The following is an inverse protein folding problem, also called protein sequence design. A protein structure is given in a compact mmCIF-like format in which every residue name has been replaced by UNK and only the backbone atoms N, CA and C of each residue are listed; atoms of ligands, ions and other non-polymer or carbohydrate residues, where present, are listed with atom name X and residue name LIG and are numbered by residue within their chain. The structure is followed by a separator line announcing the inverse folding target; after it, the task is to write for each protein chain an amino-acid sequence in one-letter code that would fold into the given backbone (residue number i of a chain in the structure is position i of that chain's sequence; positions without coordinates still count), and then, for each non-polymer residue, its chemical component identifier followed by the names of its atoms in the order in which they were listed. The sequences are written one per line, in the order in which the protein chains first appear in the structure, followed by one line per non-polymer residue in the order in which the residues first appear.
data_IF_424002855429
#
_entry.id   IF_424002855429
#
_cell.length_a   1.000
_cell.length_b   1.000
_cell.length_c   1.000
_cell.angle_alpha   90.00
_cell.angle_beta   90.00
_cell.angle_gamma   90.00
#
_symmetry.space_group_name_H-M   'P 1'
#
loop_
_entity.id
_entity.type
_entity.pdbx_description
1 polymer ?
#
# COMPACT_ATOMS: atom_id res chain seq x y z
N UNK A 1 7.48 38.04 -0.14
CA UNK A 1 8.56 37.83 -0.20
C UNK A 1 9.56 36.74 -0.46
N UNK A 2 9.20 35.71 0.65
CA UNK A 2 9.72 34.09 0.41
C UNK A 2 9.18 33.24 -0.48
N UNK A 3 7.51 33.18 -0.24
CA UNK A 3 7.12 32.17 -1.28
C UNK A 3 7.12 32.78 -3.05
N UNK A 4 7.22 34.18 -3.22
CA UNK A 4 7.85 34.39 -5.00
C UNK A 4 8.99 33.86 -4.97
N UNK A 5 9.96 34.19 -4.24
CA UNK A 5 11.34 32.96 -4.67
C UNK A 5 11.28 31.93 -4.55
N UNK A 6 10.92 31.17 -3.84
CA UNK A 6 10.46 29.85 -3.04
C UNK A 6 10.00 29.24 -4.92
N UNK A 7 8.74 30.08 -5.56
CA UNK A 7 8.05 29.84 -6.40
C UNK A 7 9.04 30.20 -7.59
N UNK A 8 9.78 31.17 -7.54
CA UNK A 8 10.85 31.11 -8.63
C UNK A 8 11.79 30.26 -9.01
N UNK A 9 12.41 29.51 -7.84
CA UNK A 9 13.39 28.33 -7.22
C UNK A 9 12.95 27.41 -7.93
N UNK A 10 11.38 26.94 -7.45
CA UNK A 10 10.73 25.72 -8.19
C UNK A 10 10.52 25.42 -9.40
N UNK A 11 10.35 26.62 -9.89
CA UNK A 11 10.47 26.70 -11.77
C UNK A 11 11.33 26.73 -12.88
N UNK A 12 12.57 27.37 -11.85
CA UNK A 12 14.37 27.29 -12.44
C UNK A 12 14.73 25.16 -11.86
N UNK A 13 14.63 25.02 -11.54
CA UNK A 13 14.61 23.46 -11.06
C UNK A 13 13.87 22.60 -11.68
N UNK A 14 12.69 22.66 -11.90
CA UNK A 14 11.59 22.08 -12.92
C UNK A 14 12.36 22.17 -14.59
N UNK A 15 12.71 23.53 -15.24
CA UNK A 15 12.90 23.28 -16.25
C UNK A 15 14.74 22.87 -16.20
N UNK A 16 15.87 23.02 -15.44
CA UNK A 16 16.82 23.01 -15.80
C UNK A 16 17.50 20.90 -15.36
N UNK A 17 16.15 21.08 -14.98
CA UNK A 17 16.16 19.12 -14.92
C UNK A 17 15.10 18.11 -15.07
N UNK A 18 14.66 18.78 -16.29
CA UNK A 18 13.22 18.26 -16.48
C UNK A 18 12.81 17.07 -16.20
N UNK A 19 11.79 18.03 -14.92
CA UNK A 19 11.38 17.67 -14.06
C UNK A 19 10.09 16.61 -14.81
N UNK A 20 9.75 15.64 -14.37
CA UNK A 20 8.64 14.62 -15.22
C UNK A 20 7.34 14.54 -13.91
N UNK A 21 7.71 14.89 -12.50
CA UNK A 21 6.51 14.65 -11.69
C UNK A 21 7.44 15.46 -9.94
N UNK A 22 6.42 16.37 -9.57
CA UNK A 22 6.41 16.95 -8.01
C UNK A 22 5.80 16.18 -6.91
N UNK A 23 6.58 15.48 -5.89
CA UNK A 23 6.21 14.66 -4.71
C UNK A 23 6.43 15.68 -3.79
N UNK A 24 5.52 15.45 -2.91
CA UNK A 24 4.65 16.28 -1.72
C UNK A 24 4.81 15.18 -0.58
N UNK A 25 5.26 14.74 0.72
CA UNK A 25 5.01 14.43 1.61
C UNK A 25 3.88 14.80 2.47
N UNK A 26 2.98 14.01 3.10
CA UNK A 26 1.61 14.39 3.33
C UNK A 26 1.63 14.55 4.90
N UNK A 27 2.55 14.75 5.22
CA UNK A 27 2.71 15.25 7.01
C UNK A 27 2.40 17.16 6.73
N UNK A 28 3.09 17.62 8.17
CA UNK A 28 2.74 19.05 8.43
C UNK A 28 2.98 19.37 7.76
N UNK A 29 2.02 20.91 6.80
CA UNK A 29 1.70 21.23 5.76
C UNK A 29 2.42 20.87 4.54
N UNK A 30 1.64 19.67 4.41
CA UNK A 30 1.88 19.01 3.05
C UNK A 30 0.69 19.00 1.73
N UNK A 31 -0.49 19.89 2.79
CA UNK A 31 -1.81 20.06 1.58
C UNK A 31 -1.65 21.30 1.48
N UNK A 32 -0.73 22.42 2.51
CA UNK A 32 -0.54 23.65 2.36
C UNK A 32 0.28 23.85 0.71
N UNK A 33 1.29 22.96 0.82
CA UNK A 33 2.07 22.74 0.29
C UNK A 33 2.21 22.30 -1.45
N UNK A 34 1.39 21.48 -1.60
CA UNK A 34 0.80 21.02 -2.49
C UNK A 34 0.11 22.19 -3.37
N UNK A 35 -1.14 22.81 -2.54
CA UNK A 35 -1.64 23.99 -3.46
C UNK A 35 -1.13 24.77 -3.74
N UNK A 36 0.11 24.98 -2.86
CA UNK A 36 1.15 25.84 -3.11
C UNK A 36 1.89 25.97 -4.91
N UNK A 37 2.00 24.75 -4.73
CA UNK A 37 2.73 23.97 -5.92
C UNK A 37 1.69 23.81 -7.41
N UNK A 38 0.66 23.22 -7.30
CA UNK A 38 -0.09 23.58 -7.98
C UNK A 38 -0.62 24.60 -8.46
N UNK A 39 -0.91 25.87 -7.57
CA UNK A 39 -0.80 27.45 -8.29
C UNK A 39 -0.02 27.93 -8.98
N UNK A 40 1.62 27.12 -9.21
CA UNK A 40 2.23 27.75 -10.30
C UNK A 40 2.02 27.07 -11.57
N UNK A 41 2.59 27.71 -12.47
CA UNK A 41 2.76 28.10 -13.49
C UNK A 41 3.77 26.73 -14.54
N UNK A 42 3.20 25.39 -13.97
CA UNK A 42 4.36 24.36 -13.88
C UNK A 42 4.46 23.53 -15.35
N UNK A 43 5.59 23.75 -16.09
CA UNK A 43 6.20 23.71 -17.25
C UNK A 43 5.10 22.07 -17.49
N UNK A 44 4.27 22.17 -18.49
CA UNK A 44 3.82 20.77 -19.15
C UNK A 44 2.88 20.49 -18.47
N UNK A 45 2.11 21.10 -17.54
CA UNK A 45 0.85 20.41 -16.72
C UNK A 45 1.63 19.10 -15.51
N UNK A 46 2.56 19.36 -15.42
CA UNK A 46 3.68 18.55 -14.36
C UNK A 46 2.48 18.01 -13.01
N UNK A 47 2.57 16.76 -13.53
CA UNK A 47 2.11 16.44 -11.70
C UNK A 47 2.37 16.35 -10.67
N UNK A 48 1.50 17.27 -9.43
CA UNK A 48 1.89 17.10 -8.04
C UNK A 48 1.37 15.69 -7.46
N UNK A 49 1.78 15.31 -6.63
CA UNK A 49 1.57 14.01 -6.04
C UNK A 49 2.06 14.01 -4.74
N UNK A 50 0.85 13.34 -3.92
CA UNK A 50 0.89 13.34 -2.35
C UNK A 50 1.73 12.57 -2.21
N UNK A 51 2.54 12.11 -1.88
CA UNK A 51 3.16 10.89 -0.69
C UNK A 51 3.45 10.44 0.01
N UNK A 52 2.83 9.20 0.82
CA UNK A 52 3.07 9.03 2.34
C UNK A 52 4.48 9.37 2.59
N UNK A 53 4.94 9.92 3.68
CA UNK A 53 5.91 9.85 4.42
C UNK A 53 6.11 9.33 5.76
N UNK A 54 5.43 8.46 6.04
CA UNK A 54 5.67 7.65 7.46
C UNK A 54 7.09 7.03 7.54
N UNK A 55 7.93 7.23 8.13
CA UNK A 55 9.02 6.51 8.07
C UNK A 55 10.54 7.15 7.34
N UNK A 56 10.09 8.79 6.67
CA UNK A 56 11.19 9.01 6.07
C UNK A 56 11.88 9.89 6.80
N UNK A 57 11.40 9.89 8.53
CA UNK A 57 12.72 11.01 8.97
C UNK A 57 13.66 9.58 9.63
N UNK A 58 12.64 8.25 9.63
CA UNK A 58 13.69 7.00 10.55
C UNK A 58 14.84 6.98 9.28
N UNK A 59 14.16 6.46 8.30
CA UNK A 59 15.21 6.31 6.76
C UNK A 59 16.38 7.94 6.53
N UNK A 60 15.95 8.86 7.37
CA UNK A 60 16.90 9.94 7.18
C UNK A 60 17.90 10.34 7.99
N UNK A 61 17.70 9.81 9.31
CA UNK A 61 18.47 9.70 10.54
C UNK A 61 19.58 8.23 10.75
N UNK A 62 18.98 7.03 9.27
CA UNK A 62 19.77 5.63 9.53
C UNK A 62 21.01 5.62 9.03
N UNK A 63 21.96 4.54 9.14
CA UNK A 63 23.02 4.35 8.41
C UNK A 63 22.80 4.65 7.27
N UNK A 64 21.86 3.65 6.53
CA UNK A 64 21.71 3.39 4.99
C UNK A 64 21.87 4.90 4.48
N UNK A 65 21.04 5.72 5.23
CA UNK A 65 20.79 7.16 4.56
C UNK A 65 22.32 7.81 4.97
N UNK A 66 23.11 7.75 5.63
CA UNK A 66 24.11 8.56 5.93
C UNK A 66 25.27 7.75 5.26
N UNK A 67 24.96 6.26 4.92
CA UNK A 67 25.88 6.06 3.86
C UNK A 67 26.10 6.01 2.34
N UNK A 68 24.31 6.66 1.92
CA UNK A 68 23.92 6.72 0.75
C UNK A 68 24.07 8.30 0.00
N UNK A 69 24.28 9.33 1.45
CA UNK A 69 24.43 10.94 1.34
C UNK A 69 25.04 11.19 2.62
N UNK A 70 26.51 11.09 2.86
CA UNK A 70 26.96 11.38 3.87
C UNK A 70 27.48 12.98 4.25
N UNK A 71 27.63 13.71 2.86
CA UNK A 71 27.25 15.09 3.31
C UNK A 71 25.67 15.91 3.19
N UNK A 72 24.84 15.39 3.19
CA UNK A 72 23.67 15.96 3.19
C UNK A 72 23.04 15.52 4.75
N UNK A 73 22.16 16.97 5.30
CA UNK A 73 21.48 16.70 6.34
C UNK A 73 20.46 15.89 6.35
N UNK A 74 19.65 15.80 7.41
CA UNK A 74 18.57 14.99 7.72
C UNK A 74 17.48 15.68 6.83
N UNK A 75 17.22 16.54 6.67
CA UNK A 75 16.08 17.14 5.84
C UNK A 75 16.25 17.23 4.24
N UNK A 76 17.51 16.91 4.05
CA UNK A 76 17.66 16.98 2.06
C UNK A 76 17.33 15.20 2.57
N UNK A 77 17.76 14.04 3.16
CA UNK A 77 17.98 12.74 3.28
C UNK A 77 16.64 12.66 3.04
N UNK A 78 15.68 13.32 3.83
CA UNK A 78 14.03 13.06 3.97
C UNK A 78 13.10 13.31 2.80
N UNK A 79 13.59 14.53 1.74
CA UNK A 79 13.32 14.64 0.68
C UNK A 79 13.55 14.36 -0.35
N UNK A 80 14.92 13.34 -0.06
CA UNK A 80 14.79 12.60 -1.50
C UNK A 80 14.54 10.82 -0.95
N UNK A 81 14.07 10.45 0.27
CA UNK A 81 13.16 9.86 -0.05
C UNK A 81 12.07 10.02 -0.69
N UNK A 82 11.21 10.93 0.02
CA UNK A 82 9.64 11.22 -0.91
C UNK A 82 9.89 11.40 -2.14
N UNK A 83 10.87 11.86 -2.86
CA UNK A 83 11.18 11.43 -4.19
C UNK A 83 10.90 10.20 -4.66
N UNK A 84 11.98 9.45 -3.97
CA UNK A 84 12.21 8.23 -4.47
C UNK A 84 10.91 7.47 -4.16
N UNK A 85 10.14 7.52 -3.27
CA UNK A 85 8.64 6.89 -3.09
C UNK A 85 7.76 7.07 -4.14
N UNK A 86 7.85 7.97 -4.99
CA UNK A 86 7.05 8.46 -6.32
C UNK A 86 7.48 7.77 -7.11
N UNK A 87 8.62 7.42 -7.27
CA UNK A 87 9.29 6.31 -8.31
C UNK A 87 8.87 5.28 -8.15
N UNK A 88 9.50 4.60 -7.15
CA UNK A 88 9.46 3.12 -6.59
C UNK A 88 8.99 2.73 -5.17
N UNK A 89 7.89 2.84 -4.60
CA UNK A 89 7.28 2.99 -3.31
C UNK A 89 8.21 1.92 -2.93
N UNK A 90 7.82 0.37 -3.31
CA UNK A 90 8.75 -0.67 -2.80
C UNK A 90 10.33 -0.81 -2.56
N UNK A 91 10.93 -0.10 -3.04
CA UNK A 91 12.30 0.13 -3.52
C UNK A 91 12.48 0.96 -2.66
N UNK A 92 12.39 1.89 -2.27
CA UNK A 92 12.23 2.90 -1.37
C UNK A 92 11.79 2.51 0.79
N UNK A 93 10.76 1.80 0.10
CA UNK A 93 10.36 1.43 2.60
C UNK A 93 11.16 0.42 2.65
N UNK A 94 11.83 -0.38 1.64
CA UNK A 94 12.15 -1.61 2.33
C UNK A 94 13.86 -1.29 2.69
N UNK A 95 13.90 0.58 2.47
CA UNK A 95 15.01 0.51 3.34
C UNK A 95 15.25 0.77 5.31
N UNK A 96 13.86 1.17 5.12
CA UNK A 96 13.20 1.06 6.51
C UNK A 96 13.15 -0.06 7.61
N UNK A 97 13.09 0.16 8.75
CA UNK A 97 12.39 -0.85 9.66
C UNK A 97 11.27 -0.69 9.38
N UNK A 98 11.02 -2.27 9.14
CA UNK A 98 9.42 -2.33 8.70
C UNK A 98 8.08 -1.75 9.86
N UNK A 99 8.21 -2.21 11.00
CA UNK A 99 8.03 -1.44 12.35
C UNK A 99 8.22 0.11 12.66
N UNK A 100 8.62 0.53 11.67
CA UNK A 100 8.98 2.01 11.90
C UNK A 100 8.28 2.86 10.36
N UNK A 101 7.65 1.98 9.55
CA UNK A 101 6.63 2.51 8.79
C UNK A 101 5.39 3.52 9.40
N UNK A 102 4.95 2.91 10.35
CA UNK A 102 4.07 3.16 11.25
C UNK A 102 2.70 3.02 10.67
N UNK A 103 2.26 1.33 10.79
CA UNK A 103 1.25 0.53 10.42
C UNK A 103 0.23 0.76 10.92
N UNK A 104 0.05 1.02 12.25
CA UNK A 104 -0.92 1.39 12.86
C UNK A 104 -1.33 2.26 14.59
N UNK A 105 -2.07 2.55 14.50
CA UNK A 105 -2.40 3.60 16.02
C UNK A 105 -1.63 2.97 17.15
N UNK A 106 -1.98 2.03 17.62
CA UNK A 106 -1.63 0.84 19.02
C UNK A 106 -0.38 -0.04 18.07
N UNK A 107 0.51 0.38 16.99
CA UNK A 107 1.79 -0.81 17.44
C UNK A 107 2.44 -1.19 18.12
N UNK A 108 2.78 0.33 19.08
CA UNK A 108 3.57 0.18 19.95
C UNK A 108 3.18 -0.84 21.36
N UNK A 109 1.92 -1.01 21.46
CA UNK A 109 1.39 -1.58 22.57
C UNK A 109 1.40 -3.54 22.16
N UNK A 110 1.21 -3.18 21.21
CA UNK A 110 1.97 -5.16 21.05
C UNK A 110 3.01 -5.58 21.09
N UNK A 111 3.31 -7.36 20.86
CA UNK A 111 4.09 -7.67 21.15
C UNK A 111 5.14 -7.41 20.16
N UNK A 112 6.28 -6.21 20.30
CA UNK A 112 7.06 -5.76 19.31
C UNK A 112 8.04 -7.10 18.46
N UNK A 113 8.82 -8.18 19.48
CA UNK A 113 8.78 -9.18 17.93
C UNK A 113 8.01 -9.61 16.91
N UNK A 114 6.77 -10.39 17.40
CA UNK A 114 5.59 -10.62 16.66
C UNK A 114 5.55 -9.76 15.08
N UNK A 115 5.16 -8.64 15.88
CA UNK A 115 4.93 -7.36 15.10
C UNK A 115 5.88 -7.11 14.20
N UNK A 116 7.94 -7.53 14.43
CA UNK A 116 8.63 -6.93 13.10
C UNK A 116 8.50 -8.40 12.78
N UNK A 117 8.34 -9.53 12.79
CA UNK A 117 8.38 -10.87 12.03
C UNK A 117 7.12 -11.16 11.03
N UNK A 118 6.01 -10.27 11.42
CA UNK A 118 4.76 -9.97 10.68
C UNK A 118 4.53 -9.38 9.84
N UNK A 119 5.29 -7.80 9.62
CA UNK A 119 6.00 -7.07 8.98
C UNK A 119 6.80 -7.90 7.73
N UNK A 120 8.02 -8.19 8.68
CA UNK A 120 9.54 -8.83 7.81
C UNK A 120 8.54 -9.93 6.62
N UNK A 121 7.68 -10.81 6.91
CA UNK A 121 7.16 -11.57 6.07
C UNK A 121 6.52 -10.94 4.96
N UNK A 122 5.84 -9.91 5.36
CA UNK A 122 5.01 -9.49 4.07
C UNK A 122 5.54 -8.32 3.62
N UNK A 123 6.83 -7.83 3.93
CA UNK A 123 7.99 -7.43 2.93
C UNK A 123 8.32 -8.51 1.90
N UNK A 124 8.80 -9.38 2.43
CA UNK A 124 9.39 -10.43 1.72
C UNK A 124 8.27 -11.24 0.69
N UNK A 125 7.08 -11.13 1.19
CA UNK A 125 5.78 -11.51 0.12
C UNK A 125 5.83 -10.72 -0.91
N UNK A 126 5.70 -8.96 -0.76
CA UNK A 126 5.74 -7.91 -1.46
C UNK A 126 7.03 -8.10 -2.38
N UNK A 127 8.18 -7.91 -1.58
CA UNK A 127 9.50 -7.87 -2.73
C UNK A 127 9.68 -9.39 -3.82
N UNK A 128 9.21 -10.41 -3.23
CA UNK A 128 8.79 -11.79 -4.24
C UNK A 128 7.78 -11.52 -5.55
N UNK A 129 6.96 -11.28 -4.66
CA UNK A 129 5.67 -11.06 -6.17
C UNK A 129 5.84 -9.84 -6.57
N UNK A 130 6.34 -9.07 -6.36
CA UNK A 130 7.09 -8.09 -7.84
C UNK A 130 8.55 -8.43 -8.44
N UNK A 131 8.96 -9.13 -7.99
CA UNK A 131 10.56 -9.39 -8.46
C UNK A 131 11.45 -8.56 -8.25
N UNK A 132 12.79 -8.19 -8.77
CA UNK A 132 13.66 -7.37 -8.66
C UNK A 132 15.05 -7.90 -9.70
N UNK A 133 15.10 -6.45 -10.06
CA UNK A 133 16.34 -6.71 -11.34
C UNK A 133 17.78 -6.41 -10.51
N UNK A 134 18.29 -7.49 -10.64
CA UNK A 134 19.18 -7.79 -10.21
C UNK A 134 20.57 -6.83 -10.01
N UNK A 135 20.87 -6.03 -11.32
CA UNK A 135 21.11 -5.58 -11.79
C UNK A 135 21.53 -4.01 -11.29
N UNK A 136 20.28 -3.91 -10.72
CA UNK A 136 20.12 -2.24 -10.15
C UNK A 136 19.58 -2.35 -8.80
N UNK A 137 18.96 -3.17 -8.70
CA UNK A 137 18.73 -3.40 -6.98
C UNK A 137 19.55 -2.86 -5.79
N UNK A 138 19.25 -2.11 -4.82
CA UNK A 138 19.81 -1.91 -3.55
C UNK A 138 19.93 -3.05 -2.86
N UNK A 139 21.04 -3.45 -1.89
CA UNK A 139 21.42 -4.20 -0.58
C UNK A 139 20.01 -4.64 -0.13
N UNK A 140 19.91 -3.56 -0.06
CA UNK A 140 18.04 -3.38 1.15
C UNK A 140 17.20 -4.14 0.31
N UNK A 141 17.30 -3.88 -0.96
CA UNK A 141 15.79 -4.71 -1.56
C UNK A 141 16.11 -6.33 -2.11
N UNK A 142 17.62 -6.88 -1.95
CA UNK A 142 18.22 -7.63 -2.70
C UNK A 142 17.92 -8.82 -0.75
N UNK A 143 18.00 -8.50 0.14
CA UNK A 143 17.97 -9.06 1.44
C UNK A 143 16.49 -9.67 1.61
N UNK A 144 15.56 -8.80 1.18
CA UNK A 144 14.32 -9.74 1.35
C UNK A 144 13.64 -10.57 0.24
N UNK A 145 14.49 -10.66 -0.79
CA UNK A 145 14.76 -11.77 -1.67
C UNK A 145 14.72 -13.23 -1.17
N UNK A 146 14.14 -13.95 -1.41
CA UNK A 146 13.47 -15.67 -0.99
C UNK A 146 15.57 -16.12 -1.25
N UNK A 147 15.81 -16.88 -0.14
CA UNK A 147 16.88 -17.13 -0.22
C UNK A 147 17.89 -16.00 0.30
N UNK A 148 18.57 -15.21 -0.16
CA UNK A 148 19.42 -14.49 -0.24
C UNK A 148 19.94 -14.19 1.50
N UNK A 149 18.99 -12.58 1.79
CA UNK A 149 19.49 -12.28 3.37
C UNK A 149 20.67 -11.83 3.15
N UNK A 150 20.64 -10.85 4.59
CA UNK A 150 22.07 -9.63 4.11
C UNK A 150 23.38 -10.14 3.58
N UNK A 151 23.62 -10.99 4.01
CA UNK A 151 24.91 -11.81 3.30
C UNK A 151 25.05 -11.70 1.82
N UNK A 152 24.04 -12.48 1.14
CA UNK A 152 24.40 -12.90 0.39
C UNK A 152 24.22 -11.34 -0.99
N UNK A 153 23.13 -10.33 -0.47
CA UNK A 153 23.04 -9.51 -1.00
C UNK A 153 24.18 -8.72 -1.30
N UNK A 154 25.21 -8.56 -0.20
CA UNK A 154 26.32 -8.05 -0.17
C UNK A 154 27.04 -8.92 -1.34
N UNK A 155 27.11 -9.77 -0.89
CA UNK A 155 27.87 -10.83 -1.93
C UNK A 155 27.42 -10.42 -3.60
N UNK A 156 26.91 -10.30 -3.96
CA UNK A 156 25.76 -9.95 -5.03
C UNK A 156 26.31 -8.43 -5.45
N UNK A 157 26.40 -7.76 -4.84
CA UNK A 157 26.65 -6.31 -4.97
C UNK A 157 28.39 -6.26 -5.39
N UNK A 158 28.77 -6.96 -4.45
CA UNK A 158 30.69 -6.97 -4.53
C UNK A 158 30.99 -7.81 -5.84
N UNK A 159 29.85 -9.16 -6.33
CA UNK A 159 30.49 -9.46 -7.64
C UNK A 159 30.00 -8.37 -8.68
N UNK A 160 28.99 -7.64 -8.42
CA UNK A 160 28.70 -6.74 -9.70
C UNK A 160 29.83 -5.82 -9.65
N UNK A 161 30.14 -5.55 -8.60
CA UNK A 161 31.37 -4.25 -8.75
C UNK A 161 32.60 -4.91 -9.38
N UNK A 162 32.98 -5.98 -9.13
CA UNK A 162 34.19 -6.28 -9.85
C UNK A 162 33.82 -6.82 -10.97
N UNK A 163 32.68 -7.41 -11.01
CA UNK A 163 33.10 -8.34 -12.34
C UNK A 163 31.85 -7.69 -13.71
N UNK A 164 31.30 -6.27 -13.06
CA UNK A 164 30.19 -5.86 -14.35
C UNK A 164 28.78 -6.85 -14.07
N UNK A 165 27.87 -6.54 -15.12
CA UNK A 165 26.42 -6.97 -14.43
C UNK A 165 26.43 -8.01 -15.44
N UNK A 166 25.29 -8.41 -14.78
CA UNK A 166 24.83 -9.89 -14.79
C UNK A 166 24.33 -10.17 -16.42
N UNK A 167 24.89 -11.06 -17.02
CA UNK A 167 24.57 -11.64 -18.01
C UNK A 167 23.31 -12.54 -18.63
N UNK A 168 23.67 -13.47 -17.22
CA UNK A 168 22.43 -14.28 -17.29
C UNK A 168 22.43 -14.76 -15.68
N UNK A 169 21.19 -15.64 -15.54
CA UNK A 169 21.20 -16.21 -13.99
C UNK A 169 21.63 -16.74 -13.45
N UNK A 170 22.73 -17.81 -14.74
CA UNK A 170 23.34 -18.76 -14.39
C UNK A 170 25.16 -17.93 -13.67
N UNK A 171 25.04 -17.06 -14.02
CA UNK A 171 25.97 -16.19 -13.26
C UNK A 171 26.34 -15.77 -11.98
N UNK A 172 24.86 -16.19 -11.43
CA UNK A 172 24.77 -15.16 -9.97
C UNK A 172 25.12 -16.56 -9.31
N UNK A 173 25.51 -17.90 -10.08
CA UNK A 173 25.93 -19.28 -8.90
C UNK A 173 27.26 -19.09 -8.81
N UNK A 174 27.89 -18.03 -9.65
CA UNK A 174 29.57 -17.88 -9.34
C UNK A 174 29.51 -16.76 -7.87
N UNK A 175 28.80 -15.89 -7.53
CA UNK A 175 28.49 -15.39 -6.47
C UNK A 175 29.00 -16.12 -5.26
N UNK A 176 30.15 -15.52 -4.69
CA UNK A 176 30.72 -16.28 -3.11
C UNK A 176 29.61 -16.38 -2.00
N UNK A 177 29.63 -17.81 -1.75
CA UNK A 177 28.74 -18.25 -0.71
C UNK A 177 27.45 -18.30 -0.91
N UNK A 178 26.59 -18.36 -2.49
CA UNK A 178 25.84 -18.52 -3.18
C UNK A 178 25.96 -19.88 -3.21
N UNK A 179 25.27 -20.87 -2.64
CA UNK A 179 25.26 -22.24 -2.97
C UNK A 179 23.72 -22.47 -4.23
N UNK A 180 23.68 -24.12 -3.87
CA UNK A 180 22.73 -24.37 -5.11
C UNK A 180 21.04 -24.50 -4.71
N UNK A 181 21.12 -24.41 -2.81
CA UNK A 181 19.99 -24.17 -2.33
C UNK A 181 19.55 -22.88 -2.60
N UNK A 182 20.16 -21.65 -2.25
CA UNK A 182 20.58 -20.39 -2.33
C UNK A 182 19.79 -19.75 -3.53
N UNK A 183 20.30 -20.77 -5.22
CA UNK A 183 20.07 -20.15 -5.86
C UNK A 183 18.65 -20.58 -6.54
N UNK A 184 18.64 -22.41 -6.39
CA UNK A 184 17.22 -22.68 -6.04
C UNK A 184 15.60 -21.40 -5.94
N UNK A 185 16.60 -20.56 -4.71
CA UNK A 185 15.12 -20.39 -4.00
C UNK A 185 14.81 -18.91 -4.32
N UNK A 186 16.16 -18.32 -4.72
CA UNK A 186 16.41 -17.07 -5.37
C UNK A 186 15.83 -17.15 -6.73
N UNK A 187 16.38 -17.67 -7.86
CA UNK A 187 16.62 -16.98 -8.94
C UNK A 187 15.63 -16.88 -9.74
N UNK A 188 14.26 -17.54 -9.57
CA UNK A 188 12.82 -17.26 -10.08
C UNK A 188 12.57 -15.86 -9.89
N UNK A 189 12.90 -15.13 -8.33
CA UNK A 189 12.33 -13.62 -8.30
C UNK A 189 13.81 -13.34 -8.51
N UNK A 190 14.91 -12.88 -9.17
CA UNK A 190 15.78 -12.17 -9.69
C UNK A 190 15.46 -12.21 -11.15
N UNK A 191 15.75 -10.83 -11.68
CA UNK A 191 15.36 -10.60 -13.00
C UNK A 191 16.82 -10.08 -13.56
N UNK A 192 16.63 -10.53 -15.01
CA UNK A 192 17.74 -9.58 -15.97
C UNK A 192 16.93 -9.29 -17.16
N UNK A 193 16.86 -7.86 -17.20
CA UNK A 193 16.36 -7.48 -18.65
C UNK A 193 17.80 -7.63 -19.29
N UNK A 194 17.65 -7.51 -20.47
CA UNK A 194 18.63 -7.79 -21.69
C UNK A 194 19.40 -8.61 -21.71
N UNK A 195 19.05 -9.72 -20.50
CA UNK A 195 19.94 -10.47 -20.46
C UNK A 195 20.42 -11.71 -21.94
N UNK A 196 21.00 -12.22 -21.51
CA UNK A 196 21.28 -13.75 -23.04
C UNK A 196 20.44 -14.52 -23.18
N UNK A 197 19.49 -14.68 -22.38
CA UNK A 197 18.50 -15.50 -22.19
C UNK A 197 16.77 -14.87 -22.02
N UNK A 198 16.07 -14.95 -22.88
CA UNK A 198 14.73 -14.07 -22.65
C UNK A 198 14.21 -14.50 -21.57
N UNK A 199 13.73 -15.36 -21.39
CA UNK A 199 13.41 -16.21 -19.11
C UNK A 199 14.01 -15.31 -18.69
N UNK A 200 15.45 -15.11 -18.70
CA UNK A 200 15.91 -14.44 -17.18
C UNK A 200 15.53 -13.19 -16.92
N UNK A 201 14.52 -12.40 -17.95
CA UNK A 201 13.71 -11.43 -17.30
C UNK A 201 11.95 -11.56 -17.24
N UNK A 202 11.61 -12.63 -17.27
CA UNK A 202 10.49 -13.56 -16.52
C UNK A 202 10.73 -14.18 -15.35
N UNK A 203 9.20 -14.41 -14.86
CA UNK A 203 9.12 -15.25 -13.69
C UNK A 203 9.22 -16.93 -13.73
N UNK A 204 9.52 -17.37 -14.62
CA UNK A 204 10.09 -18.85 -15.39
C UNK A 204 11.15 -19.26 -14.71
N UNK A 205 11.42 -20.02 -13.67
CA UNK A 205 12.47 -20.46 -12.89
C UNK A 205 13.40 -21.05 -13.77
N UNK A 206 14.58 -20.78 -13.70
CA UNK A 206 15.63 -21.45 -14.53
C UNK A 206 15.74 -23.49 -14.36
N UNK A 207 14.94 -24.16 -13.61
CA UNK A 207 14.82 -25.53 -13.54
C UNK A 207 13.73 -26.06 -15.15
N UNK A 208 12.82 -24.95 -15.39
CA UNK A 208 11.85 -24.69 -16.30
C UNK A 208 12.22 -24.90 -17.38
N UNK A 209 13.68 -24.19 -17.42
CA UNK A 209 14.13 -23.47 -19.04
C UNK A 209 14.23 -24.69 -20.00
N UNK A 210 14.72 -26.29 -19.48
CA UNK A 210 14.46 -27.13 -20.42
C UNK A 210 13.14 -27.51 -20.84
N UNK A 211 11.79 -27.70 -20.54
CA UNK A 211 10.73 -27.63 -21.02
C UNK A 211 10.12 -26.81 -21.73
N UNK A 212 10.80 -25.15 -21.73
CA UNK A 212 10.14 -24.05 -22.54
C UNK A 212 11.15 -24.43 -23.90
N UNK A 213 12.24 -25.16 -23.26
CA UNK A 213 13.30 -25.11 -24.83
C UNK A 213 12.42 -26.47 -25.93
N UNK A 214 11.77 -27.36 -25.00
CA UNK A 214 11.11 -28.61 -25.44
C UNK A 214 10.14 -27.95 -26.26
N UNK A 215 9.32 -27.06 -25.70
CA UNK A 215 8.03 -26.61 -26.68
C UNK A 215 8.72 -25.72 -27.64
N UNK A 216 9.13 -25.32 -27.65
CA UNK A 216 10.23 -24.24 -28.63
C UNK A 216 10.25 -25.45 -30.11
N UNK A 217 11.15 -26.26 -29.57
CA UNK A 217 11.51 -27.09 -30.25
C UNK A 217 10.75 -28.06 -31.16
N UNK A 218 9.33 -28.24 -30.43
CA UNK A 218 8.43 -28.86 -31.33
C UNK A 218 7.50 -28.06 -31.91
N UNK A 219 7.66 -26.58 -31.96
CA UNK A 219 6.83 -25.68 -33.08
C UNK A 219 7.74 -25.53 -33.84
N UNK A 220 8.98 -25.44 -33.99
CA UNK A 220 10.28 -25.27 -35.42
C UNK A 220 10.86 -23.69 -34.76
N UNK A 221 10.80 -23.42 -33.27
CA UNK A 221 10.85 -22.08 -33.07
C UNK A 221 11.63 -21.58 -32.29
N UNK A 222 12.47 -20.35 -31.73
CA UNK A 222 12.97 -19.74 -31.02
C UNK A 222 12.22 -19.66 -29.59
N UNK A 223 12.55 -19.30 -28.27
CA UNK A 223 12.40 -19.28 -27.14
C UNK A 223 11.85 -17.38 -27.21
N UNK A 224 12.28 -16.60 -27.89
CA UNK A 224 12.54 -15.62 -28.08
C UNK A 224 11.26 -15.68 -29.22
N UNK A 225 10.70 -16.50 -29.94
CA UNK A 225 9.47 -16.27 -30.95
C UNK A 225 8.57 -16.43 -29.99
N UNK A 226 8.58 -17.74 -29.13
CA UNK A 226 7.40 -17.62 -28.19
C UNK A 226 7.10 -16.97 -27.27
N UNK A 227 7.95 -15.63 -26.57
CA UNK A 227 8.12 -14.88 -25.74
C UNK A 227 6.91 -13.43 -26.62
N UNK A 228 7.50 -13.38 -28.47
CA UNK A 228 6.79 -12.71 -29.06
C UNK A 228 5.25 -13.18 -29.98
N UNK A 229 5.56 -14.34 -30.27
CA UNK A 229 3.92 -14.49 -30.90
C UNK A 229 2.82 -15.21 -29.60
N UNK A 230 1.88 -14.79 -29.41
CA UNK A 230 0.73 -15.26 -29.05
C UNK A 230 0.48 -16.46 -30.01
N UNK A 231 -0.13 -16.46 -31.21
CA UNK A 231 -0.55 -18.01 -32.18
C UNK A 231 0.19 -19.23 -31.60
N UNK A 232 1.69 -19.00 -31.84
CA UNK A 232 2.65 -20.09 -31.55
C UNK A 232 2.12 -20.63 -30.00
N UNK A 233 2.08 -19.40 -29.28
CA UNK A 233 1.89 -20.03 -27.44
C UNK A 233 0.49 -20.66 -27.62
N UNK A 234 -0.43 -19.84 -28.50
CA UNK A 234 -1.83 -20.96 -28.41
C UNK A 234 -2.15 -22.50 -29.03
N UNK A 235 -1.12 -22.40 -29.90
CA UNK A 235 -0.31 -24.05 -30.48
C UNK A 235 0.42 -25.14 -29.69
N UNK A 236 0.30 -24.58 -28.41
CA UNK A 236 1.35 -25.50 -27.70
C UNK A 236 0.33 -26.19 -26.65
N UNK A 237 -0.23 -27.73 -26.66
CA UNK A 237 -0.78 -28.76 -25.97
C UNK A 237 -0.08 -29.15 -24.65
N UNK A 238 -0.32 -28.42 -23.81
CA UNK A 238 -0.22 -28.18 -22.48
C UNK A 238 0.51 -29.41 -22.06
N UNK A 239 -0.68 -30.63 -22.05
CA UNK A 239 -0.96 -31.67 -21.72
C UNK A 239 0.33 -33.20 -21.61
N UNK A 240 0.75 -32.67 -23.46
CA UNK A 240 1.96 -33.29 -23.74
C UNK A 240 3.27 -33.27 -22.94
N UNK A 241 3.36 -32.24 -21.60
CA UNK A 241 4.69 -31.74 -21.38
C UNK A 241 4.35 -31.60 -19.38
N UNK A 242 3.53 -32.31 -19.32
CA UNK A 242 2.88 -32.85 -17.86
C UNK A 242 3.93 -34.08 -17.41
N UNK A 243 4.64 -33.73 -16.55
CA UNK A 243 5.26 -34.69 -15.92
C UNK A 243 5.45 -35.33 -14.42
N UNK A 244 6.26 -35.73 -13.53
CA UNK A 244 5.84 -35.85 -12.20
C UNK A 244 7.01 -34.47 -11.50
N UNK A 245 7.81 -33.69 -12.18
CA UNK A 245 7.92 -32.73 -11.90
C UNK A 245 7.24 -31.24 -11.83
N UNK A 246 6.49 -31.39 -13.33
CA UNK A 246 5.69 -30.03 -13.74
C UNK A 246 4.32 -30.47 -14.44
N UNK A 247 3.53 -30.28 -13.10
CA UNK A 247 2.07 -30.41 -13.34
C UNK A 247 1.50 -29.13 -14.24
N UNK A 248 0.41 -29.31 -14.83
CA UNK A 248 -0.80 -27.88 -15.53
C UNK A 248 -0.69 -27.13 -14.92
N UNK A 249 -0.57 -26.38 -13.37
CA UNK A 249 -0.56 -25.25 -12.94
C UNK A 249 0.82 -24.54 -12.99
N UNK A 250 2.20 -25.42 -13.21
CA UNK A 250 3.55 -24.68 -13.20
C UNK A 250 2.91 -24.01 -14.90
N UNK A 251 2.80 -25.13 -16.13
CA UNK A 251 2.59 -24.86 -16.97
C UNK A 251 1.90 -24.19 -17.65
N UNK A 252 0.83 -23.81 -17.01
CA UNK A 252 -0.17 -22.51 -16.87
C UNK A 252 0.82 -21.02 -16.37
N UNK A 253 1.44 -21.14 -15.48
CA UNK A 253 2.08 -20.13 -15.11
C UNK A 253 3.49 -19.33 -15.76
N UNK A 254 3.98 -20.71 -16.31
CA UNK A 254 4.79 -20.34 -17.44
C UNK A 254 4.13 -20.18 -18.86
N UNK A 255 3.61 -20.47 -19.35
CA UNK A 255 2.80 -19.89 -20.72
C UNK A 255 2.16 -18.35 -20.45
N UNK A 256 1.60 -17.98 -19.12
CA UNK A 256 1.28 -16.77 -18.53
C UNK A 256 2.85 -15.55 -18.48
N UNK A 257 3.62 -15.89 -18.35
CA UNK A 257 4.86 -15.46 -18.15
C UNK A 257 5.39 -15.36 -19.32
N UNK A 258 5.08 -16.56 -20.51
CA UNK A 258 5.82 -16.22 -21.57
C UNK A 258 5.20 -15.13 -22.74
N UNK A 259 3.92 -14.78 -21.92
CA UNK A 259 3.18 -14.13 -22.87
C UNK A 259 3.31 -12.27 -22.19
N UNK A 260 3.48 -12.42 -21.10
CA UNK A 260 3.96 -11.04 -20.18
C UNK A 260 5.46 -11.38 -19.38
N UNK A 261 6.61 -11.41 -20.19
CA UNK A 261 7.40 -11.44 -19.20
C UNK A 261 7.43 -10.86 -17.89
N UNK A 262 7.96 -11.46 -16.47
CA UNK A 262 8.38 -10.21 -15.54
C UNK A 262 6.97 -8.92 -15.34
N UNK A 263 5.54 -9.50 -15.62
CA UNK A 263 4.55 -9.09 -15.48
C UNK A 263 4.54 -8.44 -13.83
N UNK A 264 4.64 -6.93 -14.07
CA UNK A 264 4.24 -5.96 -12.53
C UNK A 264 3.10 -6.61 -11.95
N UNK A 265 3.25 -6.63 -10.67
CA UNK A 265 1.33 -7.28 -9.76
C UNK A 265 0.85 -5.85 -9.56
N UNK A 266 2.09 -4.92 -9.80
CA UNK A 266 1.08 -3.44 -9.08
C UNK A 266 0.03 -2.93 -9.53
N UNK A 267 -0.63 -2.24 -8.99
CA UNK A 267 -1.46 -1.61 -9.87
C UNK A 267 -1.13 -0.54 -10.84
N UNK A 268 -1.39 0.07 -11.62
CA UNK A 268 -0.89 1.13 -12.94
C UNK A 268 -0.92 2.38 -11.81
N UNK A 269 -0.25 3.55 -11.74
CA UNK A 269 -0.11 4.55 -11.32
C UNK A 269 -1.02 5.63 -11.62
N UNK A 270 -2.24 6.07 -10.87
CA UNK A 270 -3.35 7.18 -10.85
C UNK A 270 -2.91 8.05 -9.93
N UNK A 271 -2.73 9.31 -10.47
CA UNK A 271 -2.89 10.77 -9.83
C UNK A 271 -3.98 10.59 -9.23
N UNK A 272 -3.90 11.05 -7.91
CA UNK A 272 -5.24 11.18 -6.75
C UNK A 272 -5.29 12.78 -6.12
N UNK A 273 -6.28 13.22 -6.60
CA UNK A 273 -6.69 14.27 -5.88
C UNK A 273 -7.91 14.65 -5.15
N UNK A 274 -7.81 15.63 -3.42
CA UNK A 274 -8.70 15.73 -3.23
C UNK A 274 -9.39 16.67 -3.44
N UNK A 275 -10.74 16.63 -3.23
CA UNK A 275 -11.99 17.71 -3.91
C UNK A 275 -11.51 19.15 -3.72
N UNK A 276 -11.21 20.03 -4.55
CA UNK A 276 -11.04 21.67 -4.55
C UNK A 276 -12.00 22.17 -3.76
N UNK A 277 -11.40 22.98 -3.08
CA UNK A 277 -12.04 24.17 -2.06
C UNK A 277 -12.22 23.88 -0.64
N UNK A 278 -11.97 22.35 0.05
CA UNK A 278 -12.37 21.86 0.87
C UNK A 278 -11.04 21.67 2.14
N UNK A 279 -10.73 22.38 2.28
CA UNK A 279 -9.74 22.32 3.48
C UNK A 279 -10.29 22.65 4.98
N UNK A 280 -11.64 23.12 5.60
CA UNK A 280 -11.94 22.90 7.07
C UNK A 280 -13.32 22.49 6.78
N UNK A 281 -13.20 21.82 8.39
CA UNK A 281 -14.72 21.28 8.76
C UNK A 281 -15.89 22.32 8.62
N UNK A 282 -15.87 23.58 8.55
CA UNK A 282 -16.72 24.69 8.04
C UNK A 282 -17.47 25.09 6.68
N UNK A 283 -16.27 23.90 5.49
CA UNK A 283 -16.30 23.81 3.99
C UNK A 283 -17.18 22.96 3.89
N UNK A 284 -17.73 21.71 4.78
CA UNK A 284 -18.61 20.50 4.58
C UNK A 284 -20.09 21.34 4.65
N UNK A 285 -21.08 20.42 3.60
CA UNK A 285 -22.03 20.20 3.24
C UNK A 285 -22.57 18.87 3.67
N UNK A 286 -23.61 19.07 3.99
CA UNK A 286 -24.94 17.62 4.08
C UNK A 286 -25.20 17.02 3.16
N UNK A 287 -24.51 16.18 2.23
CA UNK A 287 -25.12 15.52 0.81
C UNK A 287 -23.74 15.78 0.02
N UNK A 288 -22.73 16.35 0.37
CA UNK A 288 -21.50 15.85 -1.06
C UNK A 288 -20.82 14.95 -0.38
N UNK A 289 -20.53 14.48 -1.91
CA UNK A 289 -19.70 13.77 -2.45
C UNK A 289 -18.10 13.80 -2.17
N UNK A 290 -17.01 13.25 -1.59
CA UNK A 290 -16.18 13.70 -1.55
C UNK A 290 -15.01 12.22 -1.65
N UNK A 291 -14.20 12.15 -2.54
CA UNK A 291 -12.74 11.98 -2.05
C UNK A 291 -12.31 11.92 -0.83
N UNK A 292 -11.79 10.56 -0.25
CA UNK A 292 -11.42 10.13 0.91
C UNK A 292 -10.16 9.19 1.03
N UNK A 293 -9.56 9.56 1.87
CA UNK A 293 -8.53 7.91 1.92
C UNK A 293 -8.64 7.68 3.43
N UNK A 294 -9.04 6.22 3.96
CA UNK A 294 -9.14 5.31 5.18
C UNK A 294 -7.95 5.93 5.84
N UNK A 295 -7.89 6.23 7.00
CA UNK A 295 -6.80 6.32 7.96
C UNK A 295 -6.79 5.18 9.17
N UNK A 296 -7.74 4.72 9.24
CA UNK A 296 -8.18 3.47 10.24
C UNK A 296 -9.34 2.70 9.91
N UNK A 297 -9.26 1.47 10.27
CA UNK A 297 -10.55 0.43 10.53
C UNK A 297 -10.81 -0.09 11.77
N UNK A 298 -11.70 0.14 12.27
CA UNK A 298 -12.25 -0.54 13.80
C UNK A 298 -13.34 -1.60 13.21
N UNK A 299 -13.71 -2.24 14.77
CA UNK A 299 -14.78 -3.08 14.59
C UNK A 299 -16.13 -2.63 14.02
N UNK A 300 -16.49 -1.39 14.28
CA UNK A 300 -17.44 -0.62 14.06
C UNK A 300 -17.81 0.44 13.19
N UNK A 301 -17.11 0.48 11.89
CA UNK A 301 -16.47 1.32 11.55
C UNK A 301 -15.03 1.77 11.00
N UNK A 302 -15.08 2.78 9.92
CA UNK A 302 -13.67 3.19 9.28
C UNK A 302 -13.47 4.41 9.35
N UNK A 303 -12.11 5.35 9.73
CA UNK A 303 -12.44 6.40 9.46
C UNK A 303 -12.00 6.86 8.38
N UNK A 304 -12.08 8.04 8.06
CA UNK A 304 -12.23 8.66 6.18
C UNK A 304 -11.00 9.68 6.82
N UNK A 305 -10.39 10.28 6.42
CA UNK A 305 -9.81 11.50 5.92
C UNK A 305 -10.43 12.22 4.65
N UNK A 306 -11.04 13.18 4.68
CA UNK A 306 -11.33 13.77 3.86
C UNK A 306 -11.24 14.91 3.21
N UNK A 307 -10.08 15.74 4.06
CA UNK A 307 -8.51 16.55 3.39
C UNK A 307 -8.85 17.78 4.76
N UNK A 308 -10.03 17.54 5.65
CA UNK A 308 -10.53 18.80 6.52
C UNK A 308 -9.61 19.05 8.01
N UNK A 309 -8.10 18.26 7.74
CA UNK A 309 -7.56 17.94 9.38
C UNK A 309 -8.45 17.10 10.63
N UNK A 310 -9.52 16.46 9.78
CA UNK A 310 -10.13 15.65 11.27
C UNK A 310 -10.90 14.68 10.18
N UNK A 311 -10.43 13.69 10.96
CA UNK A 311 -11.20 12.12 10.54
C UNK A 311 -12.83 12.49 10.38
N UNK A 312 -13.72 11.30 9.65
CA UNK A 312 -15.16 11.42 9.73
C UNK A 312 -14.74 9.61 9.70
N UNK A 313 -16.38 9.37 10.49
CA UNK A 313 -16.38 7.99 10.54
C UNK A 313 -17.59 7.64 9.73
N UNK A 314 -16.97 6.53 8.61
CA UNK A 314 -18.00 5.91 8.42
C UNK A 314 -18.73 4.62 9.72
N UNK A 315 -19.75 4.62 9.47
CA UNK A 315 -20.17 3.47 10.46
C UNK A 315 -20.24 2.27 9.96
N UNK A 316 -20.31 1.18 10.54
CA UNK A 316 -20.11 -0.49 9.57
C UNK A 316 -21.71 -0.67 9.22
N UNK A 317 -22.64 0.01 9.03
CA UNK A 317 -23.67 -0.08 8.50
C UNK A 317 -23.93 0.82 6.99
N UNK A 318 -23.22 1.94 7.39
CA UNK A 318 -22.74 2.46 6.29
C UNK A 318 -21.50 2.47 4.84
N UNK A 319 -20.76 1.03 5.26
CA UNK A 319 -19.56 1.01 4.78
C UNK A 319 -20.15 0.57 3.37
N UNK A 320 -21.60 -0.19 3.07
CA UNK A 320 -21.63 -1.01 1.90
C UNK A 320 -23.72 -1.16 1.57
N UNK A 321 -23.54 -1.36 0.69
CA UNK A 321 -25.50 -1.48 0.10
C UNK A 321 -25.45 -2.96 0.54
N UNK A 322 -24.86 -3.82 1.06
CA UNK A 322 -24.85 -4.86 1.62
C UNK A 322 -24.62 -5.34 3.34
N UNK A 323 -25.29 -6.07 4.19
CA UNK A 323 -24.52 -6.46 5.98
C UNK A 323 -23.16 -6.60 5.34
N UNK A 324 -22.33 -6.35 6.40
CA UNK A 324 -21.15 -6.23 6.44
C UNK A 324 -21.13 -6.31 8.17
N UNK A 325 -20.18 -7.85 8.28
CA UNK A 325 -20.31 -8.41 9.87
C UNK A 325 -18.79 -7.47 9.96
N UNK A 326 -17.86 -7.46 9.24
CA UNK A 326 -16.53 -7.15 9.46
C UNK A 326 -16.02 -6.06 8.78
N UNK A 327 -15.55 -5.04 9.47
CA UNK A 327 -14.94 -3.57 7.87
C UNK A 327 -13.68 -3.88 7.74
N UNK A 328 -12.82 -4.82 7.95
CA UNK A 328 -11.43 -5.47 6.96
C UNK A 328 -12.00 -5.98 6.03
N UNK A 329 -13.11 -6.84 5.69
CA UNK A 329 -13.83 -7.32 4.22
C UNK A 329 -13.83 -6.37 3.13
N UNK A 330 -14.53 -4.76 3.54
CA UNK A 330 -15.02 -4.13 2.59
C UNK A 330 -13.87 -3.00 2.37
N UNK A 331 -13.10 -2.45 3.22
CA UNK A 331 -12.25 -1.60 3.50
C UNK A 331 -10.82 -1.81 4.19
N UNK A 332 -9.68 -1.12 3.81
CA UNK A 332 -8.36 -1.49 4.01
C UNK A 332 -7.76 0.02 4.43
N UNK A 333 -6.95 0.00 5.14
CA UNK A 333 -6.48 1.54 5.77
C UNK A 333 -5.59 2.09 4.21
N UNK A 334 -5.26 3.12 4.32
CA UNK A 334 -4.61 3.64 3.01
C UNK A 334 -5.59 3.60 1.59
N UNK A 335 -6.91 2.68 1.73
CA UNK A 335 -7.57 2.59 0.80
C UNK A 335 -8.56 3.91 0.13
N UNK A 336 -8.46 4.45 -0.89
CA UNK A 336 -9.06 5.69 -1.36
C UNK A 336 -10.52 5.55 -1.83
N UNK A 337 -11.67 5.88 -0.97
CA UNK A 337 -12.84 5.69 -0.97
C UNK A 337 -13.96 7.12 -1.53
N UNK A 338 -14.59 6.66 -2.20
CA UNK A 338 -16.08 8.11 -2.14
C UNK A 338 -16.49 7.84 -1.08
N UNK A 339 -17.19 9.01 -0.41
CA UNK A 339 -17.82 8.85 0.62
C UNK A 339 -18.86 10.37 0.53
N UNK A 340 -19.56 10.05 1.41
CA UNK A 340 -21.03 11.13 1.01
C UNK A 340 -21.30 11.69 2.80
N UNK A 341 -21.18 13.00 3.12
CA UNK A 341 -21.06 13.53 3.84
C UNK A 341 -22.77 13.76 4.70
N UNK A 342 -22.82 12.72 5.58
CA UNK A 342 -24.50 12.61 6.89
C UNK A 342 -24.55 13.85 7.18
N UNK A 343 -23.24 14.26 8.40
CA UNK A 343 -23.78 15.29 8.74
C UNK A 343 -22.07 15.91 9.56
N UNK A 344 -22.71 17.10 9.93
CA UNK A 344 -21.26 17.67 10.53
C UNK A 344 -21.98 18.35 11.60
N UNK A 345 -21.12 17.75 13.13
CA UNK A 345 -21.21 18.44 14.24
C UNK A 345 -20.32 19.43 14.52
N UNK A 346 -20.09 20.72 14.78
CA UNK A 346 -19.29 21.76 14.57
C UNK A 346 -18.70 22.08 15.92
N UNK A 347 -19.54 22.05 17.09
CA UNK A 347 -19.13 21.74 18.25
C UNK A 347 -18.31 20.59 18.81
N UNK A 348 -18.11 19.92 18.60
CA UNK A 348 -17.87 18.53 18.78
C UNK A 348 -16.60 18.07 17.82
N UNK A 349 -16.09 18.91 16.88
CA UNK A 349 -15.85 18.43 15.28
C UNK A 349 -16.14 16.87 15.16
N UNK A 350 -17.28 16.79 14.69
CA UNK A 350 -17.54 15.65 14.13
C UNK A 350 -17.98 15.06 12.69
N UNK A 351 -17.47 14.47 12.12
CA UNK A 351 -18.12 14.21 10.54
C UNK A 351 -18.53 12.96 10.82
N UNK A 352 -19.88 12.78 10.16
CA UNK A 352 -20.47 11.56 9.89
C UNK A 352 -20.40 11.24 8.44
N UNK A 353 -20.10 10.15 7.92
CA UNK A 353 -19.47 9.98 6.44
C UNK A 353 -20.44 8.30 6.34
N UNK A 354 -20.53 8.46 5.07
CA UNK A 354 -21.42 7.31 3.99
C UNK A 354 -20.69 6.88 3.29
N UNK A 355 -20.29 5.46 2.79
CA UNK A 355 -19.77 4.92 1.62
C UNK A 355 -20.61 4.29 0.47
N UNK A 356 -22.18 4.22 1.05
CA UNK A 356 -23.35 3.68 0.35
C UNK A 356 -23.86 4.66 -1.01
N UNK A 357 -24.40 3.95 -2.07
CA UNK A 357 -24.78 4.45 -3.64
C UNK A 357 -25.99 5.69 -3.04
N UNK A 358 -26.80 5.49 -2.10
CA UNK A 358 -27.70 5.99 -1.80
C UNK A 358 -28.12 6.30 0.11
N UNK A 359 -27.18 6.57 0.27
CA UNK A 359 -27.76 6.98 2.20
C UNK A 359 -28.72 7.89 2.60
N UNK A 360 -29.56 9.17 1.67
CA UNK A 360 -30.44 9.50 1.62
C UNK A 360 -31.44 8.26 2.10
N UNK A 361 -32.16 7.57 1.33
CA UNK A 361 -33.47 6.60 1.43
C UNK A 361 -33.50 6.53 2.47
N UNK A 362 -32.68 5.86 3.38
CA UNK A 362 -32.75 5.64 4.52
C UNK A 362 -33.62 6.17 6.06
N UNK A 363 -33.14 7.27 5.81
CA UNK A 363 -33.84 8.59 6.35
C UNK A 363 -35.22 9.00 6.17
N UNK A 364 -35.67 8.98 4.73
CA UNK A 364 -36.90 9.06 4.87
C UNK A 364 -37.93 7.64 4.53
N UNK A 365 -36.91 6.50 5.00
CA UNK A 365 -38.59 4.90 5.29
C UNK A 365 -37.99 5.14 6.79
N UNK A 366 -36.86 5.58 7.48
CA UNK A 366 -37.15 5.34 9.07
C UNK A 366 -38.15 6.56 9.31
N UNK A 367 -38.86 7.06 8.56
CA UNK A 367 -39.96 8.31 8.92
C UNK A 367 -41.03 7.92 8.31
N UNK A 368 -42.30 7.56 8.26
CA UNK A 368 -43.88 7.97 8.66
C UNK A 368 -44.35 7.64 9.39
N UNK A 369 -45.56 8.43 9.61
CA UNK A 369 -46.68 8.89 10.40
C UNK A 369 -46.52 9.03 11.96
N UNK A 370 -46.30 9.94 12.06
CA UNK A 370 -47.32 10.85 13.64
C UNK A 370 -48.55 10.55 13.14
N UNK A 371 -49.59 9.49 13.51
CA UNK A 371 -51.09 9.48 13.57
C UNK A 371 -51.22 8.49 14.31
N UNK A 372 -51.10 8.65 15.41
CA UNK A 372 -51.95 6.98 16.59
C UNK A 372 -53.20 8.51 17.12
N UNK A 373 -54.84 7.90 17.42
CA UNK A 373 -55.95 7.97 17.62
C UNK A 373 -55.86 8.24 19.14
N UNK A 374 -56.42 9.23 19.61
CA UNK A 374 -56.52 9.83 21.21
C UNK A 374 -56.74 8.21 21.98
N UNK A 375 -56.54 8.24 23.10
CA UNK A 375 -57.19 6.88 23.97
C UNK A 375 -58.03 8.27 24.70
N UNK A 376 -59.17 6.99 24.56
CA UNK A 376 -60.51 7.94 25.90
C UNK A 376 -60.16 7.41 27.28
N UNK A 377 -60.72 8.36 27.93
CA UNK A 377 -60.83 8.56 29.24
C UNK A 377 -60.66 7.23 30.05
N UNK A 378 -60.03 7.52 31.09
CA UNK A 378 -59.73 6.97 32.41
C UNK A 378 -61.23 6.17 33.00
N UNK A 379 -60.47 5.07 33.58
CA UNK A 379 -61.05 5.20 35.54
C UNK A 379 -59.79 5.52 36.02
N UNK A 380 -59.98 5.71 37.72
CA UNK A 380 -59.28 5.84 39.22
C UNK A 380 -58.63 4.76 39.62
N UNK A 381 -57.39 5.07 40.08
CA UNK A 381 -57.06 4.59 41.59
C UNK A 381 -56.03 3.42 41.26
N UNK A 382 -55.07 3.36 42.03
CA UNK A 382 -53.98 2.39 42.51
C UNK A 382 -52.23 2.60 42.36
N UNK A 383 -52.02 3.14 43.94
CA UNK A 383 -50.84 3.18 44.70
C UNK A 383 -49.92 3.27 43.93
N UNK A 384 -48.67 3.95 44.44
CA UNK A 384 -47.21 4.53 44.10
C UNK A 384 -46.54 3.30 44.48
N UNK A 385 -45.34 2.96 43.57
CA UNK A 385 -44.44 1.94 43.95
C UNK A 385 -43.39 2.21 43.89
N UNK A 386 -41.85 2.80 44.58
CA UNK A 386 -40.90 3.40 43.94
C UNK A 386 -39.98 2.24 43.14
N UNK A 387 -39.32 2.71 42.00
CA UNK A 387 -38.28 2.04 41.78
C UNK A 387 -37.38 1.30 42.96
N UNK A 388 -37.13 -0.19 42.50
CA UNK A 388 -35.73 -0.67 43.07
C UNK A 388 -34.42 -0.33 42.62
N UNK A 389 -33.59 -0.25 43.08
CA UNK A 389 -32.06 -0.11 42.71
C UNK A 389 -31.43 -0.88 42.06
N UNK A 390 -30.82 -0.99 40.56
CA UNK A 390 -30.06 -1.66 39.61
C UNK A 390 -29.08 -2.11 40.15
N UNK A 391 -29.01 -4.00 40.37
CA UNK A 391 -28.17 -4.61 40.95
C UNK A 391 -26.69 -4.67 40.16
N UNK A 392 -25.60 -3.92 41.30
CA UNK A 392 -24.31 -4.04 40.74
C UNK A 392 -23.60 -5.18 41.63
N UNK A 393 -23.06 -6.31 40.76
CA UNK A 393 -22.21 -7.13 41.58
C UNK A 393 -21.10 -7.24 42.25
N UNK A 394 -20.47 -5.65 41.78
CA UNK A 394 -19.36 -5.41 42.47
C UNK A 394 -19.89 -4.78 44.01
N UNK A 395 -20.68 -4.20 44.07
CA UNK A 395 -20.84 -3.37 45.52
C UNK A 395 -20.53 -4.35 47.19
N UNK A 396 -20.68 -5.99 46.68
CA UNK A 396 -20.62 -6.96 48.26
C UNK A 396 -18.61 -6.83 48.14
N UNK A 397 -18.00 -7.06 47.42
CA UNK A 397 -16.26 -6.99 47.23
C UNK A 397 -15.85 -5.50 47.89
N UNK A 398 -16.41 -4.33 47.83
CA UNK A 398 -15.73 -3.29 48.19
C UNK A 398 -16.30 -3.18 49.97
N UNK A 399 -17.30 -3.67 50.32
CA UNK A 399 -17.48 -3.51 51.50
C UNK A 399 -16.56 -4.34 52.78
N UNK A 400 -15.99 -5.68 52.40
CA UNK A 400 -15.38 -6.30 53.12
C UNK A 400 -13.55 -6.23 53.38
N UNK A 401 -13.24 -4.59 53.00
CA UNK A 401 -12.00 -4.37 53.14
C UNK A 401 -11.69 -3.09 54.27
N UNK A 402 -12.82 -2.59 55.30
CA UNK A 402 -12.47 -1.81 56.16
C UNK A 402 -12.82 -2.19 57.19
N UNK A 403 -13.35 -3.39 57.96
CA UNK A 403 -12.87 -4.17 58.75
C UNK A 403 -12.15 -5.39 59.22
N UNK A 404 -10.30 -4.98 59.31
CA UNK A 404 -8.82 -5.70 59.28
C UNK A 404 -8.29 -5.07 59.71
#
# INVERSE_FOLDING_TARGET
RNRTAAAAKVLEMCRRFEVEALAVGNGTAGRETETFLQGLDLPSGLPVVMVNESGASVYSASETARAEFPDLDLTYRGAVSIGRRLMDPLAELVKIDPKSIGVGQYQHDVSQPDLKRNLDDVVISCVNAVGVEVNTASEQLLTYVSGLGPQLARNILAYRAENGPFGSRDELRKVSRLGPKAFEQAAGFLRIHDGKNPLDASAVHPESYPIVRSMARDLDCTVEDLVKNEELRRNIQLNRYVDDKFGLPTLTDIMSELAKPGRDPREQFSPWKFAEGVEKITDLQVGMKLPGVVTNVTAFGAFVDVGVHQDGLVHISQLADRFVKDPHEVVKVHQRVTVTVLDVDLPRNRIALSMKEHPDQERREARPAADRPAPARRPEKGRRREPAPFNNPFAEALKKKKDR
#
